data_IF_919697228586
#
_entry.id   IF_919697228586
#
_cell.length_a   1.000
_cell.length_b   1.000
_cell.length_c   1.000
_cell.angle_alpha   90.00
_cell.angle_beta   90.00
_cell.angle_gamma   90.00
#
_symmetry.space_group_name_H-M   'P 1'
#
loop_
_entity.id
_entity.type
_entity.pdbx_description
1 polymer ?
#
# COMPACT_ATOMS: atom_id res chain seq x y z
N UNK A 1 5.47 -12.31 18.50
CA UNK A 1 5.11 -12.74 16.58
C UNK A 1 5.64 -11.41 16.36
N UNK A 2 6.01 -10.67 15.19
CA UNK A 2 6.23 -10.02 14.24
C UNK A 2 5.43 -10.33 13.38
N UNK A 3 4.74 -8.59 13.17
CA UNK A 3 3.66 -8.57 11.74
C UNK A 3 4.74 -8.33 10.99
N UNK A 4 4.48 -8.71 10.11
CA UNK A 4 4.82 -8.13 8.48
C UNK A 4 4.37 -7.04 8.03
N UNK A 5 4.56 -6.00 8.16
CA UNK A 5 3.98 -4.79 7.62
C UNK A 5 4.45 -3.59 6.75
N UNK A 6 4.04 -2.81 6.12
CA UNK A 6 4.61 -0.99 6.30
C UNK A 6 4.06 -0.23 6.34
N UNK A 7 4.35 1.18 6.59
CA UNK A 7 4.26 2.36 7.02
C UNK A 7 3.75 2.62 5.33
N UNK A 8 2.11 2.99 5.75
CA UNK A 8 1.72 3.62 4.40
C UNK A 8 1.09 5.15 4.55
N UNK A 9 1.13 6.30 3.76
CA UNK A 9 0.84 7.50 3.83
C UNK A 9 -0.86 7.41 2.79
N UNK A 10 -1.96 7.72 3.22
CA UNK A 10 -2.60 7.37 2.13
C UNK A 10 -3.00 8.96 0.50
N UNK A 11 -3.22 8.44 -0.60
CA UNK A 11 -3.09 9.58 -1.19
C UNK A 11 -3.36 10.78 -1.23
N UNK A 12 -4.01 11.28 -0.48
CA UNK A 12 -4.80 12.28 0.22
C UNK A 12 -3.91 12.85 1.24
N UNK A 13 -2.82 11.81 1.87
CA UNK A 13 -1.90 12.40 2.59
C UNK A 13 -2.75 12.68 4.32
N UNK A 14 -3.88 12.42 4.38
CA UNK A 14 -4.86 12.37 5.75
C UNK A 14 -4.84 11.65 6.49
N UNK A 15 -4.03 10.12 5.98
CA UNK A 15 -3.56 8.97 6.93
C UNK A 15 -2.16 8.32 6.84
N UNK A 16 -1.82 7.48 8.02
CA UNK A 16 -0.92 7.20 8.04
C UNK A 16 -1.16 5.72 8.95
N UNK A 17 -1.12 4.70 7.82
CA UNK A 17 -1.45 3.64 8.30
C UNK A 17 -0.36 2.02 8.70
N UNK A 18 -0.06 1.57 9.56
CA UNK A 18 0.72 0.33 9.88
C UNK A 18 -0.25 -0.76 8.72
N UNK A 19 0.38 -0.88 7.44
CA UNK A 19 -0.69 -2.26 6.57
C UNK A 19 0.25 -3.33 6.38
N UNK A 20 -0.92 -4.35 7.27
CA UNK A 20 -0.45 -5.46 7.11
C UNK A 20 -1.46 -6.62 6.45
N UNK A 21 -2.62 -5.90 6.03
CA UNK A 21 -3.64 -6.75 4.70
C UNK A 21 -3.81 -5.66 3.92
N UNK A 22 -3.44 -5.71 2.64
CA UNK A 22 -3.56 -4.65 1.59
C UNK A 22 -4.04 -5.35 0.52
N UNK A 23 -4.93 -4.47 -0.61
CA UNK A 23 -5.65 -5.13 -1.40
C UNK A 23 -6.07 -4.57 -2.21
N UNK A 24 -6.94 -4.68 -3.59
CA UNK A 24 -7.60 -3.96 -4.58
C UNK A 24 -8.99 -4.29 -4.58
N UNK A 25 -9.35 -3.24 -4.73
CA UNK A 25 -11.26 -3.97 -4.92
C UNK A 25 -11.27 -2.82 -6.17
N UNK A 26 -11.49 -4.01 -7.67
CA UNK A 26 -11.85 -3.31 -8.49
C UNK A 26 -13.01 -3.16 -9.16
N UNK A 27 -13.85 -1.83 -9.27
CA UNK A 27 -14.84 -1.25 -9.49
C UNK A 27 -15.26 -1.25 -10.94
N UNK A 28 -14.37 -1.24 -11.99
CA UNK A 28 -14.20 -1.69 -13.05
C UNK A 28 -13.85 -0.02 -13.98
N UNK A 29 -14.83 1.19 -13.78
CA UNK A 29 -13.98 2.34 -14.37
C UNK A 29 -12.93 3.10 -12.90
N UNK A 30 -12.84 1.94 -12.21
CA UNK A 30 -11.83 2.50 -11.07
C UNK A 30 -11.02 1.50 -10.35
N UNK A 31 -10.34 1.74 -9.71
CA UNK A 31 -9.46 0.45 -8.79
C UNK A 31 -8.91 1.38 -6.88
N UNK A 32 -9.82 0.68 -6.00
CA UNK A 32 -9.32 1.26 -5.00
C UNK A 32 -7.97 0.52 -4.47
N UNK A 33 -7.00 0.84 -3.54
CA UNK A 33 -6.25 -0.21 -2.51
C UNK A 33 -7.14 0.23 -1.26
N UNK A 34 -6.93 -0.37 -0.85
CA UNK A 34 -7.23 -0.83 0.75
C UNK A 34 -6.27 -1.50 1.16
N UNK A 35 -6.03 -0.74 2.65
CA UNK A 35 -4.92 -1.10 3.62
C UNK A 35 -5.65 -1.49 4.71
N UNK A 36 -5.87 -2.82 5.52
CA UNK A 36 -6.48 -2.63 6.89
C UNK A 36 -7.90 -2.30 7.03
N UNK A 37 -8.59 -2.59 5.47
CA UNK A 37 -10.02 -2.21 5.38
C UNK A 37 -10.42 -0.64 5.25
N UNK A 38 -9.38 -0.27 5.43
CA UNK A 38 -9.12 1.50 4.94
C UNK A 38 -8.55 1.62 3.26
N UNK A 39 -9.65 2.74 2.68
CA UNK A 39 -9.10 2.90 1.53
C UNK A 39 -7.90 4.09 1.62
N UNK A 40 -7.05 3.88 0.95
CA UNK A 40 -5.72 5.11 0.64
C UNK A 40 -5.63 5.10 -0.30
N UNK A 41 -6.19 4.85 -1.17
CA UNK A 41 -5.55 5.48 -2.73
C UNK A 41 -6.98 5.08 -3.40
N UNK A 42 -7.41 5.39 -4.94
CA UNK A 42 -8.63 5.80 -6.02
C UNK A 42 -7.33 5.98 -7.14
N UNK A 43 -7.30 4.89 -7.87
CA UNK A 43 -6.86 4.89 -9.50
C UNK A 43 -7.90 4.11 -10.13
N UNK A 44 -7.96 4.85 -11.72
CA UNK A 44 -8.57 4.99 -12.49
C UNK A 44 -8.16 3.31 -13.49
N UNK A 45 -7.06 2.88 -13.11
CA UNK A 45 -7.21 1.32 -13.89
C UNK A 45 -6.87 0.67 -12.50
N UNK A 46 -7.20 -0.59 -12.92
CA UNK A 46 -6.90 -1.96 -12.15
C UNK A 46 -4.98 -2.27 -12.46
N UNK A 47 -4.47 -1.82 -13.31
CA UNK A 47 -3.69 -2.00 -13.54
C UNK A 47 -2.38 -1.36 -12.98
N UNK A 48 -2.91 -0.11 -12.51
CA UNK A 48 -2.09 0.49 -11.74
C UNK A 48 -1.95 0.39 -10.32
N UNK A 49 -3.00 0.19 -9.54
CA UNK A 49 -3.26 -0.56 -8.76
C UNK A 49 -2.65 -2.18 -8.35
N UNK A 50 -2.56 -2.73 -9.04
CA UNK A 50 -2.02 -4.01 -8.76
C UNK A 50 -0.54 -3.40 -9.16
N UNK A 51 0.17 -2.89 -9.60
CA UNK A 51 1.66 -2.23 -10.09
C UNK A 51 2.06 -1.91 -8.65
N UNK A 52 0.96 -1.00 -7.60
CA UNK A 52 1.35 -1.06 -6.61
C UNK A 52 1.55 -1.61 -5.52
N UNK A 53 0.63 -2.45 -5.74
CA UNK A 53 0.09 -3.85 -4.94
C UNK A 53 1.45 -4.82 -4.90
N UNK A 54 2.02 -4.67 -6.32
CA UNK A 54 3.54 -5.60 -6.32
C UNK A 54 4.80 -4.63 -6.07
N UNK A 55 4.45 -3.60 -5.64
CA UNK A 55 5.56 -2.97 -4.95
C UNK A 55 5.80 -2.65 -3.83
N UNK A 56 4.37 -2.28 -3.23
CA UNK A 56 4.28 -2.87 -1.76
C UNK A 56 4.67 -4.04 -1.36
N UNK A 57 4.32 -5.10 -1.86
CA UNK A 57 4.81 -6.78 -2.07
C UNK A 57 6.38 -6.70 -1.74
N UNK A 58 7.19 -6.38 -2.62
CA UNK A 58 8.70 -6.16 -2.16
C UNK A 58 9.16 -5.06 -1.42
N UNK A 59 8.45 -4.34 -1.07
CA UNK A 59 8.86 -3.27 0.32
C UNK A 59 8.79 -4.04 1.43
N UNK A 60 7.34 -5.06 1.91
CA UNK A 60 7.21 -5.73 2.93
C UNK A 60 8.77 -6.48 2.59
N UNK A 61 8.30 -7.58 1.55
CA UNK A 61 9.85 -8.67 1.72
C UNK A 61 11.22 -7.78 1.91
N UNK A 62 11.59 -6.53 1.75
CA UNK A 62 12.70 -6.07 1.78
C UNK A 62 12.71 -5.69 3.36
N UNK A 63 11.55 -5.16 3.96
CA UNK A 63 11.77 -4.60 4.96
C UNK A 63 11.89 -5.84 6.25
N UNK A 64 11.38 -7.03 5.74
CA UNK A 64 11.40 -8.63 6.60
C UNK A 64 13.21 -8.18 6.75
N UNK A 65 13.85 -8.68 5.57
CA UNK A 65 15.40 -8.87 5.95
C UNK A 65 16.64 -7.67 5.80
N UNK A 66 16.37 -6.26 5.75
CA UNK A 66 16.27 -5.06 5.77
C UNK A 66 16.29 -3.91 6.97
N UNK A 67 16.59 -3.65 8.05
CA UNK A 67 16.06 -2.92 8.97
C UNK A 67 16.63 -1.07 8.21
N UNK A 68 17.08 -0.95 7.38
CA UNK A 68 17.12 -0.06 6.66
C UNK A 68 15.44 0.62 6.08
N UNK A 69 14.77 -0.61 5.89
CA UNK A 69 13.75 -0.20 4.80
C UNK A 69 12.55 -0.33 5.79
N UNK A 70 12.94 -0.36 7.01
CA UNK A 70 11.72 -0.89 8.18
C UNK A 70 10.61 0.47 8.37
N UNK A 71 12.14 1.46 8.12
CA UNK A 71 11.51 2.94 8.82
C UNK A 71 10.55 3.85 7.88
N UNK A 72 10.92 3.56 6.55
CA UNK A 72 10.70 3.40 5.33
C UNK A 72 8.64 4.07 5.58
N UNK A 73 8.30 4.94 4.66
CA UNK A 73 6.82 5.27 4.58
C UNK A 73 6.81 5.52 3.37
N UNK A 74 5.54 4.49 3.00
CA UNK A 74 5.68 4.58 1.93
C UNK A 74 4.39 5.65 1.21
N UNK A 75 4.30 6.44 0.39
CA UNK A 75 3.12 7.87 -0.08
C UNK A 75 3.06 6.58 -0.77
N UNK A 76 1.27 6.79 -1.20
CA UNK A 76 0.39 6.00 -2.10
C UNK A 76 0.40 7.66 -3.29
N UNK A 77 1.32 7.26 -4.34
CA UNK A 77 0.69 7.92 -5.42
C UNK A 77 -0.31 8.60 -5.89
N UNK A 78 -0.23 9.92 -6.47
CA UNK A 78 -1.94 10.47 -6.82
C UNK A 78 -1.98 9.51 -8.10
N UNK A 79 -1.35 9.03 -9.02
CA UNK A 79 -1.67 8.45 -10.02
C UNK A 79 -0.94 7.63 -10.27
#
# INVERSE_FOLDING_TARGET
>A
MMMNGIWIRSQDKNRLIFATNIYVDDYGSFALVKANSHTIAEYTTKERALQLLDEMQVLINMSHNNEITRNRILQMPEQ
#
